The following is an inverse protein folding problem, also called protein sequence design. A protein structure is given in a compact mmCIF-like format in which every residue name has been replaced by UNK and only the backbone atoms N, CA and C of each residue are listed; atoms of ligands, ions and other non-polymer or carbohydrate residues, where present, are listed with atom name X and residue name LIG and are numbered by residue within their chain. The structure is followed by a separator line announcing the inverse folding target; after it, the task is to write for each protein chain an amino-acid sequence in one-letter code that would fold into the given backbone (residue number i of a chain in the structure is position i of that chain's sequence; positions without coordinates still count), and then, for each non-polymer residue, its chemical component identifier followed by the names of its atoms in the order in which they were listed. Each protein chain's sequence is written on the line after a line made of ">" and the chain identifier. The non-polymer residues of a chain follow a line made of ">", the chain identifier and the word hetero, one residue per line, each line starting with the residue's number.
data_IF_065686726831
#
_entry.id   IF_065686726831
#
_cell.length_a   1.000
_cell.length_b   1.000
_cell.length_c   1.000
_cell.angle_alpha   90.00
_cell.angle_beta   90.00
_cell.angle_gamma   90.00
#
_symmetry.space_group_name_H-M   'P 1'
#
loop_
_entity.id
_entity.type
_entity.pdbx_description
1 polymer ?
#
# COMPACT_ATOMS: atom_id res chain seq x y z
N UNK A 1 5.28 -0.17 -4.10
CA UNK A 1 5.11 0.86 -3.16
C UNK A 1 5.52 0.57 -1.61
N UNK A 2 5.56 -0.22 -0.66
CA UNK A 2 6.08 -0.01 0.69
C UNK A 2 7.84 0.31 0.84
N UNK A 3 8.52 -0.06 -0.10
CA UNK A 3 9.58 0.03 0.41
C UNK A 3 9.73 1.47 -0.01
N UNK A 4 9.03 2.48 -0.66
CA UNK A 4 9.21 3.88 -0.70
C UNK A 4 8.55 4.67 0.58
N UNK A 5 7.32 3.93 1.04
CA UNK A 5 7.19 4.22 2.75
C UNK A 5 7.89 4.41 3.48
N UNK A 6 8.84 3.12 3.65
CA UNK A 6 9.96 2.69 4.61
C UNK A 6 11.22 4.10 4.07
N UNK A 7 11.26 4.56 3.23
CA UNK A 7 12.40 5.47 3.16
C UNK A 7 11.75 6.79 3.53
N UNK A 8 10.43 6.97 3.65
CA UNK A 8 9.82 8.20 3.98
C UNK A 8 9.43 8.08 6.01
N UNK A 9 9.94 7.21 5.89
CA UNK A 9 9.84 6.92 7.60
C UNK A 9 10.94 8.21 8.03
N UNK A 10 10.10 9.36 8.82
CA UNK A 10 10.78 10.13 9.76
C UNK A 10 10.48 9.59 11.30
N UNK A 11 11.51 9.00 12.01
CA UNK A 11 11.42 8.95 13.71
C UNK A 11 10.33 10.16 14.14
N UNK A 12 9.18 9.84 14.42
CA UNK A 12 8.55 10.72 14.56
C UNK A 12 8.25 10.85 16.05
N UNK A 13 8.25 11.41 16.87
CA UNK A 13 8.72 11.38 18.39
C UNK A 13 7.37 11.99 19.44
N UNK A 14 6.63 12.77 18.51
CA UNK A 14 5.55 13.78 19.00
C UNK A 14 4.25 13.17 18.50
N UNK A 15 2.69 13.13 18.82
CA UNK A 15 2.08 12.53 18.08
C UNK A 15 1.82 13.37 17.07
N UNK A 16 1.91 15.51 16.72
CA UNK A 16 2.28 15.95 16.17
C UNK A 16 2.75 15.59 14.54
N UNK A 17 4.00 15.56 14.79
CA UNK A 17 5.21 14.97 13.88
C UNK A 17 4.37 13.41 13.57
N UNK A 18 3.43 12.69 14.14
CA UNK A 18 3.28 11.97 13.31
C UNK A 18 1.82 11.77 12.70
N UNK A 19 1.38 12.70 12.89
CA UNK A 19 0.03 13.13 11.98
C UNK A 19 0.48 13.74 11.39
N UNK A 20 1.63 14.52 11.24
CA UNK A 20 1.95 15.53 10.08
C UNK A 20 2.78 14.21 8.69
N UNK A 21 3.48 13.01 9.04
CA UNK A 21 4.13 12.20 8.20
C UNK A 21 3.29 11.63 7.72
N UNK A 22 1.98 11.15 8.33
CA UNK A 22 0.98 10.60 7.60
C UNK A 22 0.18 11.09 6.76
N UNK A 23 -0.23 12.34 6.74
CA UNK A 23 -0.69 13.34 5.75
C UNK A 23 0.31 13.04 4.90
N UNK A 24 2.13 13.14 4.74
CA UNK A 24 2.80 13.42 3.81
C UNK A 24 2.49 12.56 3.14
N UNK A 25 2.66 11.07 3.86
CA UNK A 25 2.92 9.72 3.32
C UNK A 25 1.62 9.80 2.28
N UNK A 26 0.18 10.20 3.05
CA UNK A 26 -0.91 9.31 2.52
C UNK A 26 -1.15 10.07 1.25
N UNK A 27 -0.47 11.25 0.49
CA UNK A 27 0.12 12.06 -0.83
C UNK A 27 0.64 10.44 -1.90
N UNK A 28 -0.36 9.64 -2.08
CA UNK A 28 -0.25 8.89 -2.61
C UNK A 28 -0.17 8.72 -3.86
N UNK A 29 0.44 8.63 -5.08
CA UNK A 29 0.09 9.30 -6.58
C UNK A 29 -0.81 8.29 -7.20
N UNK A 30 -1.99 8.65 -8.19
CA UNK A 30 -2.95 8.71 -8.71
C UNK A 30 -2.53 7.23 -9.22
N UNK A 31 -1.89 7.52 -10.11
CA UNK A 31 -1.58 5.96 -10.66
C UNK A 31 -1.14 4.90 -10.40
N UNK A 32 -0.60 5.19 -9.17
CA UNK A 32 -0.33 3.95 -7.91
C UNK A 32 -1.21 3.27 -7.61
N UNK A 33 -2.50 4.50 -7.30
CA UNK A 33 -3.82 3.32 -7.15
C UNK A 33 -4.13 3.18 -8.32
N UNK A 34 -4.30 3.33 -9.32
CA UNK A 34 -4.82 2.74 -10.77
C UNK A 34 -4.23 1.53 -10.90
N UNK A 35 -2.63 1.56 -10.87
CA UNK A 35 -1.82 0.27 -10.84
C UNK A 35 -2.82 -0.88 -9.96
N UNK A 36 -2.88 -0.66 -8.71
CA UNK A 36 -3.13 -1.38 -7.92
C UNK A 36 -4.87 -1.98 -8.00
N UNK A 37 -5.79 -1.04 -8.73
CA UNK A 37 -7.02 -1.61 -8.78
C UNK A 37 -7.03 -2.16 -10.18
N UNK A 38 -5.91 -2.06 -11.41
CA UNK A 38 -5.84 -2.51 -12.26
C UNK A 38 -5.10 -4.37 -12.22
N UNK A 39 -4.31 -4.30 -10.94
CA UNK A 39 -4.00 -5.79 -10.34
C UNK A 39 -4.79 -6.46 -10.16
N UNK A 40 -5.97 -6.27 -9.57
CA UNK A 40 -7.36 -6.91 -8.95
C UNK A 40 -7.46 -7.85 -9.64
N UNK A 41 -7.76 -8.22 -11.34
CA UNK A 41 -7.90 -9.48 -11.48
C UNK A 41 -7.15 -10.33 -11.33
N UNK A 42 -5.73 -10.42 -11.52
CA UNK A 42 -4.62 -11.21 -11.10
C UNK A 42 -4.99 -11.58 -9.73
N UNK A 43 -5.13 -11.15 -8.81
CA UNK A 43 -5.63 -11.29 -7.46
C UNK A 43 -6.52 -12.14 -7.41
N UNK A 44 -7.63 -11.69 -7.82
CA UNK A 44 -9.38 -12.89 -8.28
C UNK A 44 -8.60 -14.13 -8.68
N UNK A 45 -7.83 -13.98 -10.16
CA UNK A 45 -7.23 -15.77 -10.28
C UNK A 45 -6.65 -16.16 -9.47
N UNK A 46 -5.37 -15.40 -8.92
CA UNK A 46 -4.46 -16.74 -7.58
C UNK A 46 -5.81 -16.88 -6.54
N UNK A 47 -7.04 -16.27 -5.97
CA UNK A 47 -7.84 -16.64 -4.93
C UNK A 47 -8.29 -18.09 -6.01
N UNK A 48 -8.94 -18.16 -7.27
CA UNK A 48 -9.59 -19.30 -7.85
C UNK A 48 -8.80 -20.76 -7.77
N UNK A 49 -7.13 -20.48 -8.13
CA UNK A 49 -6.61 -21.03 -8.50
C UNK A 49 -6.50 -22.16 -6.88
N UNK A 50 -6.28 -21.24 -5.88
CA UNK A 50 -5.94 -21.20 -4.31
C UNK A 50 -7.11 -21.99 -3.98
N UNK A 51 -8.73 -22.19 -4.82
CA UNK A 51 -9.61 -22.61 -4.45
C UNK A 51 -10.57 -22.11 -3.13
N UNK A 52 -10.14 -20.07 -3.30
CA UNK A 52 -10.53 -19.79 -2.25
C UNK A 52 -9.79 -19.61 -0.99
N UNK A 53 -8.35 -20.17 -1.23
CA UNK A 53 -7.26 -20.08 0.13
C UNK A 53 -6.67 -19.10 0.23
N UNK A 54 -5.44 -19.29 0.79
CA UNK A 54 -4.99 -18.07 0.68
C UNK A 54 -3.57 -17.93 -0.38
N UNK A 55 -3.67 -16.41 -0.45
CA UNK A 55 -2.44 -16.15 -1.72
C UNK A 55 -1.64 -14.93 -0.97
N UNK A 56 -0.72 -15.22 -2.12
CA UNK A 56 0.40 -14.03 -1.54
C UNK A 56 0.32 -12.26 -1.99
N UNK A 57 -1.14 -11.91 -2.51
CA UNK A 57 -1.39 -10.67 -1.88
C UNK A 57 -1.54 -10.15 -0.30
#
# INVERSE_FOLDING_TARGET
>A
MFRSIRRRQVDSQTVEEFSDALVQIWEIPKDTIRRLIRSMPRHCQACVQARGGHTNY
#
